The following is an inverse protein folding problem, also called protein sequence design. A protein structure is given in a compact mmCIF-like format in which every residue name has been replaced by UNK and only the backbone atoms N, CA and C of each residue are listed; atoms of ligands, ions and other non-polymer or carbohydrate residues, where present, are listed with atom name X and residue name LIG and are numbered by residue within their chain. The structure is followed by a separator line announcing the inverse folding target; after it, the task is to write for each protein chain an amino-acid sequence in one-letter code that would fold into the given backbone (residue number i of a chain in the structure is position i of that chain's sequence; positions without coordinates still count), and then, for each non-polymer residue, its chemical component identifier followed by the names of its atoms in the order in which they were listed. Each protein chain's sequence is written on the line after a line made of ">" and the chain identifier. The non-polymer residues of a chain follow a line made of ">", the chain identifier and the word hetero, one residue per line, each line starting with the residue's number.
data_IF_928033421750
#
_entry.id   IF_928033421750
#
_cell.length_a   1.000
_cell.length_b   1.000
_cell.length_c   1.000
_cell.angle_alpha   90.00
_cell.angle_beta   90.00
_cell.angle_gamma   90.00
#
_symmetry.space_group_name_H-M   'P 1'
#
loop_
_entity.id
_entity.type
_entity.pdbx_description
1 polymer ?
#
# COMPACT_ATOMS: atom_id res chain seq x y z
N UNK A 1 9.13 -63.81 -17.14
CA UNK A 1 8.27 -62.55 -15.68
C UNK A 1 7.82 -61.59 -16.67
N UNK A 2 6.33 -61.27 -16.53
CA UNK A 2 5.94 -60.14 -17.09
C UNK A 2 6.11 -59.31 -16.32
N UNK A 3 6.41 -57.69 -17.55
CA UNK A 3 6.51 -56.42 -17.03
C UNK A 3 5.28 -56.08 -16.62
N UNK A 4 5.00 -55.65 -15.54
CA UNK A 4 3.45 -54.53 -14.89
C UNK A 4 3.77 -53.01 -14.45
N UNK A 5 3.98 -52.27 -15.39
CA UNK A 5 3.94 -51.00 -14.97
C UNK A 5 2.81 -50.64 -15.14
N UNK A 6 2.03 -50.07 -13.86
CA UNK A 6 0.70 -49.93 -13.49
C UNK A 6 0.76 -48.07 -13.42
N UNK A 7 0.28 -47.87 -14.53
CA UNK A 7 -0.30 -46.73 -15.32
C UNK A 7 -1.77 -46.34 -14.02
N UNK A 8 -2.09 -45.00 -13.28
CA UNK A 8 -3.03 -45.00 -12.89
C UNK A 8 -2.99 -43.53 -13.23
N UNK A 9 -2.59 -42.26 -13.89
CA UNK A 9 -2.95 -41.11 -14.06
C UNK A 9 -4.60 -40.94 -14.04
N UNK A 10 -4.58 -40.55 -13.03
CA UNK A 10 -6.77 -39.98 -12.62
C UNK A 10 -6.33 -38.94 -11.57
N UNK A 11 -6.85 -37.02 -11.52
CA UNK A 11 -7.22 -36.18 -12.69
C UNK A 11 -7.90 -35.57 -11.60
N UNK A 12 -7.24 -34.09 -11.44
CA UNK A 12 -7.63 -32.97 -10.82
C UNK A 12 -7.07 -32.10 -10.56
N UNK A 13 -7.40 -31.22 -12.06
CA UNK A 13 -6.77 -29.97 -12.51
C UNK A 13 -7.91 -29.43 -11.61
N UNK A 14 -6.78 -29.00 -10.40
CA UNK A 14 -7.79 -27.47 -9.97
C UNK A 14 -6.62 -26.55 -10.22
N UNK A 15 -6.52 -26.54 -11.42
CA UNK A 15 -6.07 -24.92 -11.66
C UNK A 15 -6.75 -23.92 -10.80
N UNK A 16 -6.16 -23.49 -9.55
CA UNK A 16 -6.71 -22.37 -8.97
C UNK A 16 -6.00 -21.24 -9.69
N UNK A 17 -6.53 -20.30 -10.15
CA UNK A 17 -5.58 -19.38 -11.08
C UNK A 17 -5.69 -18.28 -9.80
N UNK A 18 -4.79 -18.26 -8.84
CA UNK A 18 -4.15 -17.23 -8.12
C UNK A 18 -4.23 -15.90 -9.08
N UNK A 19 -5.68 -15.12 -9.71
CA UNK A 19 -5.16 -14.42 -10.51
C UNK A 19 -6.14 -13.15 -9.56
N UNK A 20 -5.24 -12.87 -8.09
CA UNK A 20 -5.32 -11.40 -7.87
C UNK A 20 -4.27 -10.81 -7.84
N UNK A 21 -3.70 -10.88 -9.26
CA UNK A 21 -2.43 -9.31 -9.95
C UNK A 21 -3.51 -7.94 -9.71
N UNK A 22 -3.86 -7.75 -8.23
CA UNK A 22 -3.92 -6.65 -8.33
C UNK A 22 -3.27 -5.70 -8.70
N UNK A 23 -3.51 -5.43 -10.65
CA UNK A 23 -4.02 -4.86 -11.32
C UNK A 23 -4.74 -3.72 -10.91
N UNK A 24 -4.20 -3.01 -9.83
CA UNK A 24 -4.82 -1.15 -9.95
C UNK A 24 -3.98 -0.74 -10.99
N UNK A 25 -4.39 -0.53 -12.31
CA UNK A 25 -4.03 0.07 -12.79
C UNK A 25 -4.19 1.20 -12.00
N UNK A 26 -3.26 2.52 -12.64
CA UNK A 26 -3.45 3.81 -12.09
C UNK A 26 -4.39 4.40 -12.69
N UNK A 27 -5.39 4.17 -12.14
CA UNK A 27 -6.73 5.16 -11.86
C UNK A 27 -5.85 6.67 -11.47
N UNK A 28 -5.45 7.44 -11.78
CA UNK A 28 -5.07 8.57 -11.29
C UNK A 28 -5.84 9.42 -10.27
N UNK A 29 -6.63 8.33 -9.28
CA UNK A 29 -7.39 9.08 -8.45
C UNK A 29 -7.14 8.13 -7.03
N UNK A 30 -7.36 9.16 -6.42
CA UNK A 30 -7.31 9.01 -4.74
C UNK A 30 -8.16 7.26 -3.99
N UNK A 31 -7.34 6.58 -3.53
CA UNK A 31 -7.68 4.99 -3.14
C UNK A 31 -8.95 5.52 -2.32
N UNK A 32 -10.06 4.50 -3.16
CA UNK A 32 -11.10 3.97 -2.20
C UNK A 32 -11.24 3.92 -0.98
N UNK A 33 -10.40 2.77 -0.50
CA UNK A 33 -10.33 2.15 0.72
C UNK A 33 -10.19 3.37 1.82
N UNK A 34 -10.70 2.86 2.95
CA UNK A 34 -10.79 3.95 4.00
C UNK A 34 -9.33 4.22 4.68
N UNK A 35 -8.72 2.47 4.59
CA UNK A 35 -7.15 2.74 4.77
C UNK A 35 -6.31 2.44 4.19
N UNK A 36 -5.16 2.45 4.24
CA UNK A 36 -3.66 2.36 3.77
C UNK A 36 -2.55 1.90 4.39
N UNK A 37 -2.06 0.57 4.02
CA UNK A 37 -0.79 0.05 4.64
C UNK A 37 0.14 1.31 3.86
N UNK A 38 1.67 0.79 4.65
CA UNK A 38 2.74 1.66 4.41
C UNK A 38 2.84 1.85 3.25
N UNK A 39 2.61 0.75 2.42
CA UNK A 39 3.55 0.72 1.00
C UNK A 39 2.25 1.88 0.09
N UNK A 40 1.08 1.17 0.20
CA UNK A 40 -0.01 2.40 -0.91
C UNK A 40 0.31 3.80 -0.09
N UNK A 41 0.77 4.25 1.61
CA UNK A 41 0.62 5.39 1.65
C UNK A 41 1.79 6.21 0.83
N UNK A 42 3.30 5.34 0.51
CA UNK A 42 4.42 6.18 0.19
C UNK A 42 4.36 6.33 -1.25
N UNK A 43 3.58 5.16 -1.79
CA UNK A 43 3.04 5.52 -3.30
C UNK A 43 2.04 6.71 -3.44
N UNK A 44 1.10 6.81 -2.91
CA UNK A 44 0.15 7.96 -3.14
C UNK A 44 0.70 9.46 -2.64
N UNK A 45 1.25 9.61 -1.24
CA UNK A 45 2.39 9.97 -1.29
C UNK A 45 3.55 10.98 -2.21
N UNK A 46 3.98 9.89 -2.63
CA UNK A 46 4.84 9.70 -4.27
C UNK A 46 6.51 10.33 -3.88
N UNK A 47 6.62 9.32 -2.38
CA UNK A 47 7.64 9.74 -1.33
C UNK A 47 8.81 8.03 -1.31
N UNK A 48 10.17 7.84 -0.99
CA UNK A 48 10.72 6.80 -1.05
C UNK A 48 10.27 6.87 0.88
N UNK A 49 10.67 4.96 1.29
CA UNK A 49 10.15 4.48 2.00
C UNK A 49 10.91 5.23 3.19
N UNK A 50 12.02 5.70 3.04
CA UNK A 50 13.32 6.29 3.70
C UNK A 50 12.84 7.88 4.24
N UNK A 51 12.35 8.72 3.05
CA UNK A 51 12.09 9.85 3.27
C UNK A 51 10.54 9.63 4.29
N UNK A 52 9.72 8.70 4.28
CA UNK A 52 8.57 8.08 4.81
C UNK A 52 8.63 8.10 6.26
N UNK A 53 9.99 7.35 6.56
CA UNK A 53 10.14 7.34 7.77
C UNK A 53 10.42 8.58 8.47
N UNK A 54 11.76 9.45 7.89
CA UNK A 54 11.42 10.68 8.42
C UNK A 54 10.80 11.73 8.19
N UNK A 55 9.82 11.62 7.81
CA UNK A 55 8.30 12.22 7.66
C UNK A 55 7.81 11.72 9.59
N UNK A 56 7.63 10.85 9.20
CA UNK A 56 6.83 10.24 10.94
C UNK A 56 7.53 10.94 11.78
N UNK A 57 8.64 11.36 11.56
CA UNK A 57 10.08 11.56 12.95
C UNK A 57 9.85 13.14 13.06
N UNK A 58 9.94 13.89 11.96
CA UNK A 58 10.03 15.18 11.99
C UNK A 58 8.92 16.36 11.30
N UNK A 59 8.02 15.39 10.74
CA UNK A 59 6.36 16.46 10.44
C UNK A 59 5.61 15.74 11.40
N UNK A 60 5.02 16.34 12.37
CA UNK A 60 3.88 16.23 13.38
C UNK A 60 2.76 16.18 12.80
N UNK A 61 2.51 16.75 11.65
CA UNK A 61 1.34 16.45 10.90
C UNK A 61 1.09 15.58 9.97
N UNK A 62 1.83 14.57 9.74
CA UNK A 62 2.48 12.96 8.63
C UNK A 62 1.39 12.44 9.59
N UNK A 63 0.91 11.58 8.59
CA UNK A 63 -0.54 10.37 9.28
C UNK A 63 0.19 9.45 10.03
N UNK A 64 -0.57 9.64 10.92
CA UNK A 64 0.25 8.39 11.82
C UNK A 64 -0.74 7.12 11.63
N UNK A 65 0.29 6.15 12.17
CA UNK A 65 -0.02 4.27 11.99
C UNK A 65 -0.44 4.02 12.61
N UNK A 66 -1.64 3.16 12.67
CA UNK A 66 -2.13 2.52 14.04
C UNK A 66 -1.66 1.15 14.20
N UNK A 67 -1.44 0.59 14.89
CA UNK A 67 -0.79 -0.95 14.89
C UNK A 67 -2.35 -1.45 15.07
N UNK A 68 -2.42 -3.11 14.11
CA UNK A 68 -2.69 -3.97 14.10
C UNK A 68 -2.79 -4.83 15.37
N UNK A 69 -2.20 -4.86 15.65
CA UNK A 69 -1.89 -5.49 16.63
C UNK A 69 -0.87 -5.47 18.33
N UNK A 70 -1.30 -5.75 19.57
CA UNK A 70 -0.98 -5.11 20.83
C UNK A 70 0.80 -5.46 20.70
N UNK A 71 1.78 -5.39 20.15
CA UNK A 71 2.96 -5.10 19.49
C UNK A 71 3.87 -4.29 19.29
N UNK A 72 5.26 -3.75 19.69
CA UNK A 72 5.64 -2.72 19.48
C UNK A 72 6.24 -3.10 17.83
N UNK A 73 6.07 -3.99 17.10
CA UNK A 73 6.64 -4.68 15.63
C UNK A 73 5.29 -4.53 14.80
N UNK A 74 4.20 -4.45 15.69
CA UNK A 74 2.90 -4.48 14.68
C UNK A 74 2.75 -3.60 13.19
N UNK A 75 2.48 -4.25 12.35
CA UNK A 75 2.05 -3.57 10.78
C UNK A 75 1.40 -2.62 10.96
N UNK A 76 1.34 -1.51 10.53
CA UNK A 76 0.71 -0.41 10.66
C UNK A 76 -0.14 -0.31 9.72
N UNK A 77 -1.29 0.11 9.77
CA UNK A 77 -2.37 1.04 9.04
C UNK A 77 -2.42 2.62 8.80
N UNK A 78 -2.71 3.67 8.41
CA UNK A 78 -2.59 4.72 8.21
C UNK A 78 -4.73 4.69 7.29
N UNK A 79 -4.70 5.84 7.79
CA UNK A 79 -6.17 6.67 7.13
C UNK A 79 -6.10 7.36 6.25
N UNK A 80 -6.82 7.21 5.00
CA UNK A 80 -6.93 7.66 3.32
C UNK A 80 -7.38 8.95 3.99
N UNK A 81 -8.16 9.60 4.43
CA UNK A 81 -8.22 10.87 4.60
C UNK A 81 -7.46 11.86 5.21
N UNK A 82 -6.39 11.24 5.88
CA UNK A 82 -5.47 12.23 6.66
C UNK A 82 -4.30 12.33 6.01
N UNK A 83 -4.07 11.42 5.03
CA UNK A 83 -2.90 10.91 4.17
C UNK A 83 -3.09 12.04 2.67
N UNK A 84 -5.18 12.16 2.39
CA UNK A 84 -4.97 12.96 1.52
C UNK A 84 -5.11 14.45 1.78
N UNK A 85 -5.52 14.29 3.04
CA UNK A 85 -5.23 16.10 3.89
C UNK A 85 -4.03 16.41 3.85
N UNK A 86 -3.05 15.58 4.52
CA UNK A 86 -1.75 16.08 4.51
C UNK A 86 -0.68 16.44 3.23
N UNK A 87 -1.37 15.84 2.01
CA UNK A 87 -0.93 15.73 0.57
C UNK A 87 -1.50 16.72 0.49
N UNK A 88 -2.78 17.68 0.46
CA UNK A 88 -3.58 18.61 -0.39
C UNK A 88 -2.84 19.80 0.73
N UNK A 89 -2.48 19.71 1.95
CA UNK A 89 -1.91 21.01 2.52
C UNK A 89 -0.48 20.88 2.57
N UNK A 90 0.28 20.11 1.78
CA UNK A 90 1.10 20.67 1.17
C UNK A 90 1.70 21.30 -0.01
N UNK A 91 0.77 20.82 -1.07
CA UNK A 91 0.23 21.50 -2.58
C UNK A 91 -0.10 22.98 -1.98
N UNK A 92 -1.11 23.11 -1.04
CA UNK A 92 -1.35 24.75 -0.82
C UNK A 92 0.01 25.18 -0.64
N UNK A 93 0.55 24.91 0.42
CA UNK A 93 1.73 25.28 1.04
C UNK A 93 2.80 26.10 -0.29
N UNK A 94 3.02 24.96 -1.40
CA UNK A 94 3.81 25.09 -2.35
C UNK A 94 3.00 26.70 -3.40
N UNK A 95 2.26 26.09 -3.63
CA UNK A 95 1.24 26.69 -4.32
C UNK A 95 1.50 28.49 -3.78
N UNK A 96 1.22 28.62 -2.25
CA UNK A 96 1.67 30.25 -1.48
C UNK A 96 2.34 30.79 -1.57
N UNK A 97 3.70 29.87 -1.26
CA UNK A 97 5.07 29.98 -1.57
C UNK A 97 5.29 30.82 -2.97
N UNK A 98 4.91 30.43 -4.27
CA UNK A 98 4.50 30.70 -5.92
C UNK A 98 4.29 31.88 -5.98
N UNK A 99 3.16 32.00 -4.94
CA UNK A 99 2.54 33.42 -4.96
C UNK A 99 3.17 34.45 -4.56
N UNK A 100 3.75 34.39 -3.31
CA UNK A 100 4.57 35.23 -2.72
C UNK A 100 6.16 36.10 -3.08
N UNK A 101 6.45 35.52 -4.31
CA UNK A 101 7.72 35.72 -5.06
C UNK A 101 7.63 36.91 -6.62
#
# INVERSE_FOLDING_TARGET
>A
MKHMTSSLRQGVDKSMPLAEENNTGWKAGWPDSPTLRLKELITLLRVSRSKAYELMKSDPDFPKGIPLYDSELSPKFYWTHEAMAWAEGRAVKFRRAKEEK
#
